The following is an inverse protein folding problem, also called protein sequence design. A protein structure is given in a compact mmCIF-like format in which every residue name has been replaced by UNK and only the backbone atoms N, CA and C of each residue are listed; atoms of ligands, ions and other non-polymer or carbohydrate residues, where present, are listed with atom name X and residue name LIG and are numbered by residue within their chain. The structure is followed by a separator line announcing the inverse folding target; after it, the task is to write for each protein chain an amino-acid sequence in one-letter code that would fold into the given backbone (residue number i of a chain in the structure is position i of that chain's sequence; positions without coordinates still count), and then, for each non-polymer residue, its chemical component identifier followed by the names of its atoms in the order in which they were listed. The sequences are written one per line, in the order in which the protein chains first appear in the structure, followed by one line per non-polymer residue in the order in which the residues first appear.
data_IF_523439375314
#
_entry.id   IF_523439375314
#
_cell.length_a   1.000
_cell.length_b   1.000
_cell.length_c   1.000
_cell.angle_alpha   90.00
_cell.angle_beta   90.00
_cell.angle_gamma   90.00
#
_symmetry.space_group_name_H-M   'P 1'
#
loop_
_entity.id
_entity.type
_entity.pdbx_description
1 polymer ?
#
# COMPACT_ATOMS: atom_id res chain seq x y z
N UNK A 1 30.90 -35.85 -4.02
CA UNK A 1 30.16 -34.85 -3.85
C UNK A 1 30.75 -34.06 -3.06
N UNK A 2 31.34 -32.63 -3.49
CA UNK A 2 30.07 -31.66 -3.06
C UNK A 2 30.06 -31.07 -1.80
N UNK A 3 30.46 -30.38 -0.94
CA UNK A 3 30.90 -28.77 -1.45
C UNK A 3 30.92 -28.49 -0.30
N UNK A 4 31.56 -27.04 0.09
CA UNK A 4 31.77 -25.88 1.35
C UNK A 4 31.04 -25.69 2.29
N UNK A 5 32.13 -25.74 3.41
CA UNK A 5 31.39 -24.75 4.89
C UNK A 5 31.27 -23.41 4.28
N UNK A 6 30.53 -22.67 4.68
CA UNK A 6 31.15 -20.78 4.87
C UNK A 6 29.73 -20.03 4.56
N UNK A 7 28.83 -19.43 5.68
CA UNK A 7 28.59 -17.96 6.36
C UNK A 7 27.80 -17.57 6.96
N UNK A 8 27.56 -17.01 8.01
CA UNK A 8 26.55 -16.32 8.48
C UNK A 8 26.36 -15.00 8.27
N UNK A 9 24.93 -14.58 8.43
CA UNK A 9 24.50 -13.20 8.12
C UNK A 9 23.39 -13.39 9.26
N UNK A 10 23.59 -12.70 10.74
CA UNK A 10 22.93 -12.21 11.37
C UNK A 10 21.72 -11.35 10.78
N UNK A 11 20.44 -10.98 11.48
CA UNK A 11 19.49 -10.05 11.90
C UNK A 11 18.40 -10.35 12.85
N UNK A 12 18.24 -10.14 14.02
CA UNK A 12 17.34 -9.52 14.33
C UNK A 12 16.08 -10.78 14.61
N UNK A 13 15.17 -10.76 16.35
CA UNK A 13 13.82 -10.47 16.29
C UNK A 13 13.07 -11.55 17.19
N UNK A 14 13.34 -12.20 18.06
CA UNK A 14 13.32 -13.06 19.18
C UNK A 14 11.01 -13.20 18.79
N UNK A 15 11.38 -14.49 18.23
CA UNK A 15 10.11 -15.35 18.31
C UNK A 15 9.19 -15.62 19.67
N UNK A 16 8.22 -14.71 19.46
CA UNK A 16 6.81 -14.79 20.10
C UNK A 16 6.40 -16.10 20.15
N UNK A 17 6.91 -16.91 21.40
CA UNK A 17 6.08 -18.12 21.50
C UNK A 17 4.84 -18.67 20.64
N UNK A 18 5.11 -19.69 20.24
CA UNK A 18 4.45 -20.96 19.45
C UNK A 18 3.31 -21.55 20.39
N UNK A 19 2.10 -20.95 20.21
CA UNK A 19 1.37 -22.08 21.34
C UNK A 19 0.32 -22.46 20.21
N UNK A 20 0.20 -23.84 19.87
CA UNK A 20 -0.99 -24.36 18.95
C UNK A 20 -1.85 -24.21 18.97
N UNK A 21 -2.46 -24.08 17.70
CA UNK A 21 -3.22 -23.34 17.37
C UNK A 21 -3.32 -22.96 15.40
N UNK A 22 -4.80 -22.87 15.10
CA UNK A 22 -4.86 -22.98 14.00
C UNK A 22 -4.06 -22.52 12.81
N UNK A 23 -3.57 -22.44 11.65
CA UNK A 23 -2.34 -21.86 10.89
C UNK A 23 -3.05 -20.38 11.00
N UNK A 24 -1.85 -19.24 11.24
CA UNK A 24 -2.52 -18.14 11.53
C UNK A 24 -2.48 -17.24 10.23
N UNK A 25 -3.91 -16.97 9.86
CA UNK A 25 -4.49 -15.97 8.48
C UNK A 25 -4.20 -14.61 9.36
N UNK A 26 -3.26 -14.18 7.90
CA UNK A 26 -2.99 -12.72 8.18
C UNK A 26 -4.40 -12.09 8.28
N UNK A 27 -4.36 -10.68 8.92
CA UNK A 27 -5.69 -10.00 8.78
C UNK A 27 -5.75 -9.52 7.64
N UNK A 28 -4.78 -9.04 7.09
CA UNK A 28 -5.09 -8.99 5.23
C UNK A 28 -6.05 -10.10 4.35
N UNK A 29 -5.49 -11.02 4.36
CA UNK A 29 -6.12 -12.38 4.06
C UNK A 29 -6.82 -12.52 4.60
N UNK A 30 -7.82 -12.50 5.67
CA UNK A 30 -9.26 -12.30 6.43
C UNK A 30 -9.67 -11.38 5.75
N UNK A 31 -9.73 -10.34 5.48
CA UNK A 31 -10.38 -9.07 4.85
C UNK A 31 -10.50 -9.15 3.50
N UNK A 32 -9.81 -9.92 2.66
CA UNK A 32 -9.48 -9.95 1.39
C UNK A 32 -8.85 -8.72 0.72
N UNK A 33 -7.80 -7.95 1.23
CA UNK A 33 -7.41 -6.94 0.61
C UNK A 33 -5.95 -6.96 0.41
N UNK A 34 -5.33 -7.00 -0.63
CA UNK A 34 -4.05 -6.84 -1.09
C UNK A 34 -3.29 -6.06 0.26
N UNK A 35 -3.55 -5.06 0.72
CA UNK A 35 -2.65 -4.66 1.40
C UNK A 35 -2.68 -4.96 2.71
N UNK A 36 -1.44 -4.22 3.50
CA UNK A 36 -1.17 -4.97 4.74
C UNK A 36 -1.80 -4.31 6.29
N UNK A 37 -3.15 -4.64 6.26
CA UNK A 37 -4.17 -4.39 7.53
C UNK A 37 -3.06 -4.39 8.49
N UNK A 38 -2.26 -5.29 9.12
CA UNK A 38 -1.85 -5.34 10.23
C UNK A 38 -0.81 -4.03 10.24
N UNK A 39 0.23 -3.42 9.39
CA UNK A 39 1.12 -2.74 8.88
C UNK A 39 0.54 -1.68 9.40
N UNK A 40 -0.18 -1.17 8.79
CA UNK A 40 -1.56 0.44 8.67
C UNK A 40 -1.74 0.62 10.29
N UNK A 41 -2.46 -0.53 10.66
CA UNK A 41 -2.91 -0.38 11.67
C UNK A 41 -1.86 -0.03 13.06
N UNK A 42 -0.57 -0.13 12.79
CA UNK A 42 0.56 -0.50 13.70
C UNK A 42 0.65 1.64 13.23
N UNK A 43 0.70 2.04 12.34
CA UNK A 43 1.04 3.68 11.86
C UNK A 43 0.14 4.42 12.45
N UNK A 44 -1.21 3.98 12.19
CA UNK A 44 -2.61 4.46 12.63
C UNK A 44 -2.26 4.85 14.28
N UNK A 45 -1.86 4.00 14.82
CA UNK A 45 -1.92 4.03 16.73
C UNK A 45 -0.23 4.77 17.17
N UNK A 46 0.60 4.41 15.96
CA UNK A 46 1.73 5.36 16.25
C UNK A 46 1.52 7.04 16.21
N UNK A 47 0.63 7.32 14.85
CA UNK A 47 0.69 8.55 14.73
C UNK A 47 -0.59 9.34 15.06
N UNK A 48 -1.86 8.83 16.31
CA UNK A 48 -2.77 9.20 16.87
C UNK A 48 -2.43 9.57 18.61
N UNK A 49 -2.50 10.30 19.10
CA UNK A 49 -2.83 10.64 20.54
C UNK A 49 -3.72 9.76 20.91
N UNK A 50 -4.93 9.27 20.59
CA UNK A 50 -6.04 9.31 20.55
C UNK A 50 -6.94 8.20 19.33
N UNK A 51 -6.54 6.90 19.41
CA UNK A 51 -6.88 6.46 18.24
C UNK A 51 -8.98 6.29 18.23
N UNK A 52 -9.75 7.17 17.41
CA UNK A 52 -10.68 6.97 16.70
C UNK A 52 -11.43 5.95 16.55
N UNK A 53 -12.21 5.05 16.13
CA UNK A 53 -12.50 3.84 15.52
C UNK A 53 -13.28 4.69 14.64
N UNK A 54 -13.83 5.49 14.32
CA UNK A 54 -14.43 6.17 13.00
C UNK A 54 -13.67 6.82 12.20
N UNK A 55 -12.29 7.35 12.61
CA UNK A 55 -11.72 7.83 11.89
C UNK A 55 -10.34 7.34 10.75
N UNK A 56 -10.20 6.28 11.53
CA UNK A 56 -9.37 4.70 10.63
C UNK A 56 -10.03 4.58 10.05
N UNK A 57 -11.75 3.85 10.27
CA UNK A 57 -12.37 3.51 9.35
C UNK A 57 -12.64 4.09 8.01
N UNK A 58 -12.74 5.35 7.81
CA UNK A 58 -13.28 6.08 6.78
C UNK A 58 -11.89 6.55 6.23
N UNK A 59 -10.73 7.08 6.62
CA UNK A 59 -9.80 7.74 6.21
C UNK A 59 -8.65 6.87 5.40
N UNK A 60 -8.62 5.46 5.97
CA UNK A 60 -8.00 3.93 5.11
C UNK A 60 -8.40 3.72 4.17
N UNK A 61 -10.15 3.66 4.08
CA UNK A 61 -10.46 3.08 2.70
C UNK A 61 -10.62 4.01 1.31
N UNK A 62 -10.71 5.43 2.05
CA UNK A 62 -11.15 6.13 0.77
C UNK A 62 -9.39 6.83 0.31
N UNK A 63 -8.57 6.66 1.02
CA UNK A 63 -7.10 7.03 0.41
C UNK A 63 -7.09 5.64 -0.48
N UNK A 64 -7.55 4.37 0.05
CA UNK A 64 -6.81 3.10 -1.25
C UNK A 64 -8.04 3.30 -1.99
N UNK A 65 -8.71 3.51 -2.11
CA UNK A 65 -9.93 3.69 -3.05
C UNK A 65 -9.24 4.71 -4.54
N UNK A 66 -9.06 5.61 -3.86
CA UNK A 66 -8.27 7.48 -4.66
C UNK A 66 -6.87 6.51 -5.09
N UNK A 67 -6.27 5.89 -4.67
CA UNK A 67 -5.23 5.51 -5.29
C UNK A 67 -5.20 4.30 -6.33
N UNK A 68 -6.39 3.35 -5.69
CA UNK A 68 -6.73 2.82 -7.34
C UNK A 68 -7.36 3.56 -8.42
N UNK A 69 -7.99 4.29 -8.32
CA UNK A 69 -9.04 5.12 -9.00
C UNK A 69 -7.07 6.20 -10.00
N UNK A 70 -7.03 6.38 -9.68
CA UNK A 70 -5.53 7.62 -10.10
C UNK A 70 -4.81 6.22 -10.87
N UNK A 71 -4.61 5.16 -9.96
CA UNK A 71 -4.08 4.06 -11.07
C UNK A 71 -4.47 3.49 -11.80
N UNK A 72 -6.11 3.22 -12.01
CA UNK A 72 -7.26 2.99 -13.09
C UNK A 72 -7.26 4.11 -14.13
N UNK A 73 -7.03 5.62 -14.01
CA UNK A 73 -6.73 6.60 -15.31
C UNK A 73 -5.65 6.68 -15.33
N UNK A 74 -4.27 6.55 -14.87
CA UNK A 74 -3.36 6.12 -15.18
C UNK A 74 -3.22 5.20 -16.10
N UNK A 75 -3.62 3.98 -15.96
CA UNK A 75 -3.53 2.92 -16.77
C UNK A 75 -4.57 2.79 -18.25
N UNK A 76 -5.52 3.53 -18.39
CA UNK A 76 -6.16 4.06 -19.37
C UNK A 76 -5.07 5.45 -20.52
N UNK A 77 -4.33 6.09 -19.63
CA UNK A 77 -3.66 7.05 -20.18
C UNK A 77 -2.44 6.84 -20.67
N UNK A 78 -2.37 5.18 -20.33
CA UNK A 78 -0.97 4.53 -20.69
C UNK A 78 -1.51 3.68 -22.13
N UNK A 79 -2.44 3.27 -21.85
CA UNK A 79 -3.17 2.39 -23.01
C UNK A 79 -3.22 2.87 -24.48
N UNK A 80 -4.03 4.73 -24.17
CA UNK A 80 -4.07 5.52 -25.12
C UNK A 80 -2.93 6.05 -25.74
N UNK A 81 -1.56 6.02 -25.21
CA UNK A 81 -0.23 6.23 -25.73
C UNK A 81 0.30 5.26 -26.19
N UNK A 82 -0.42 3.81 -26.23
CA UNK A 82 0.41 2.65 -27.11
C UNK A 82 1.18 2.04 -26.21
N UNK A 83 1.32 1.94 -24.51
CA UNK A 83 2.42 1.74 -23.75
C UNK A 83 2.11 0.82 -22.72
N UNK A 84 2.86 -0.08 -22.53
CA UNK A 84 2.38 -1.46 -21.86
C UNK A 84 2.43 -0.84 -20.37
N UNK A 85 3.85 -0.40 -19.62
CA UNK A 85 4.31 0.63 -18.86
C UNK A 85 3.85 2.04 -18.69
N UNK A 86 3.32 2.21 -17.24
CA UNK A 86 2.66 3.73 -16.66
C UNK A 86 4.17 3.91 -16.48
N UNK A 87 4.09 5.05 -17.02
CA UNK A 87 5.40 6.10 -17.06
C UNK A 87 4.85 7.66 -15.45
N UNK A 88 5.39 8.58 -15.75
CA UNK A 88 5.32 9.35 -14.80
C UNK A 88 4.22 10.61 -15.60
N UNK A 89 4.75 10.49 -17.02
CA UNK A 89 4.05 11.62 -17.74
C UNK A 89 1.94 11.19 -18.22
N UNK A 90 1.99 9.65 -17.60
CA UNK A 90 0.31 8.88 -17.40
C UNK A 90 -0.09 9.38 -16.58
N UNK A 91 0.45 9.74 -15.38
CA UNK A 91 0.32 9.74 -13.58
C UNK A 91 -0.48 11.58 -14.17
N UNK A 92 0.56 12.09 -14.36
CA UNK A 92 0.63 13.76 -14.81
C UNK A 92 -0.68 14.04 -15.53
N UNK A 93 -1.00 13.15 -16.73
CA UNK A 93 -2.12 13.47 -17.65
C UNK A 93 -3.38 13.39 -16.88
N UNK A 94 -3.56 11.86 -16.41
CA UNK A 94 -4.22 11.30 -15.28
C UNK A 94 -5.11 12.77 -14.42
N UNK A 95 -3.97 13.31 -13.47
CA UNK A 95 -4.62 14.21 -12.70
C UNK A 95 -4.69 15.38 -13.22
N UNK A 96 -4.37 16.24 -14.22
CA UNK A 96 -4.46 17.10 -14.90
C UNK A 96 -6.01 17.05 -15.54
N UNK A 97 -6.32 15.86 -16.12
CA UNK A 97 -7.81 16.07 -16.48
C UNK A 97 -8.67 15.79 -15.90
N UNK A 98 -8.43 15.24 -14.75
CA UNK A 98 -9.77 15.07 -13.76
C UNK A 98 -9.78 16.16 -12.73
N UNK A 99 -10.96 16.44 -12.92
CA UNK A 99 -11.62 18.57 -11.69
C UNK A 99 -11.55 17.74 -10.12
N UNK A 100 -11.52 16.52 -9.61
CA UNK A 100 -11.10 16.24 -8.19
C UNK A 100 -9.74 16.24 -7.56
N UNK A 101 -9.18 16.13 -9.08
CA UNK A 101 -7.53 15.47 -8.62
C UNK A 101 -6.63 16.75 -8.48
N UNK A 102 -6.83 17.55 -9.58
CA UNK A 102 -6.03 18.94 -9.94
C UNK A 102 -6.36 19.64 -8.72
N UNK A 103 -6.94 20.18 -8.32
CA UNK A 103 -7.16 20.84 -6.68
C UNK A 103 -5.95 20.08 -5.46
N UNK A 104 -5.91 18.64 -5.75
CA UNK A 104 -4.95 17.96 -4.39
C UNK A 104 -4.21 18.29 -4.79
N UNK A 105 -3.88 17.68 -6.18
CA UNK A 105 -2.12 17.54 -6.65
C UNK A 105 -1.19 18.84 -6.91
N UNK A 106 -2.11 20.03 -6.72
CA UNK A 106 -1.44 21.60 -7.18
C UNK A 106 -0.16 21.82 -6.53
N UNK A 107 0.24 20.92 -5.30
CA UNK A 107 1.26 21.35 -5.05
C UNK A 107 2.48 20.61 -4.95
N UNK A 108 2.22 19.34 -5.73
CA UNK A 108 3.16 17.83 -6.43
C UNK A 108 3.71 18.59 -7.85
N UNK A 109 2.84 19.12 -8.35
CA UNK A 109 3.39 19.09 -9.64
C UNK A 109 4.24 20.44 -10.16
N UNK A 110 4.00 21.35 -9.30
CA UNK A 110 4.75 22.51 -9.48
C UNK A 110 6.23 22.68 -9.13
#
# INVERSE_FOLDING_TARGET
MAGKEGSSTTVKGGRGRVKGGAKAVSRSSKAGLQFPVGRIARYLKKGQKRPSKRRDFILLPMNLVFLFSVLELAGSAARDNKKNRIIPRHIQLAVKNDEEYCPLCKYVFY
#
